data_IF_917277002787
#
_entry.id   IF_917277002787
#
_cell.length_a   1.000
_cell.length_b   1.000
_cell.length_c   1.000
_cell.angle_alpha   90.00
_cell.angle_beta   90.00
_cell.angle_gamma   90.00
#
_symmetry.space_group_name_H-M   'P 1'
#
loop_
_entity.id
_entity.type
_entity.pdbx_description
1 polymer ?
#
# COMPACT_ATOMS: atom_id res chain seq x y z
N UNK A 1 0.55 -30.67 -44.27
CA UNK A 1 -0.34 -29.72 -44.55
C UNK A 1 0.69 -28.46 -43.88
N UNK A 2 1.28 -27.52 -44.14
CA UNK A 2 2.59 -26.72 -43.50
C UNK A 2 1.65 -25.32 -43.83
N UNK A 3 0.44 -25.11 -42.70
CA UNK A 3 0.22 -23.41 -42.44
C UNK A 3 1.06 -22.61 -41.50
N UNK A 4 2.44 -21.98 -42.02
CA UNK A 4 2.94 -20.83 -42.22
C UNK A 4 1.75 -19.88 -41.83
N UNK A 5 1.83 -19.51 -39.96
CA UNK A 5 1.03 -18.10 -39.64
C UNK A 5 1.69 -17.61 -39.81
N UNK A 6 1.27 -16.48 -41.04
CA UNK A 6 1.71 -14.57 -41.03
C UNK A 6 1.74 -14.20 -39.65
N UNK A 7 2.92 -13.83 -39.05
CA UNK A 7 1.97 -12.62 -38.01
C UNK A 7 1.74 -11.58 -38.86
N UNK A 8 0.88 -10.82 -37.93
CA UNK A 8 0.29 -9.83 -38.47
C UNK A 8 1.36 -8.72 -38.01
N UNK A 9 1.20 -7.64 -38.89
CA UNK A 9 2.39 -6.64 -39.33
C UNK A 9 1.48 -5.37 -38.73
N UNK A 10 -0.16 -5.37 -38.22
CA UNK A 10 -0.80 -4.41 -37.88
C UNK A 10 -1.93 -4.83 -36.75
N UNK A 11 -1.79 -4.08 -35.78
CA UNK A 11 -3.05 -4.38 -34.60
C UNK A 11 -4.19 -4.66 -35.09
N UNK A 12 -5.08 -5.69 -34.78
CA UNK A 12 -6.37 -5.36 -35.57
C UNK A 12 -7.30 -5.24 -35.23
N UNK A 13 -7.09 -4.74 -33.66
CA UNK A 13 -7.55 -3.48 -32.71
C UNK A 13 -8.04 -1.63 -33.43
N UNK A 14 -6.20 -1.61 -33.56
CA UNK A 14 -6.14 -0.43 -33.47
C UNK A 14 -5.84 0.19 -34.75
N UNK A 15 -5.45 -0.61 -35.16
CA UNK A 15 -4.32 -0.42 -36.79
C UNK A 15 -2.80 0.29 -36.73
N UNK A 16 -2.15 0.07 -35.53
CA UNK A 16 -1.21 0.76 -34.86
C UNK A 16 -0.09 -0.52 -35.55
N UNK A 17 1.22 -0.66 -36.16
CA UNK A 17 2.04 -1.15 -37.15
C UNK A 17 2.74 -1.60 -35.63
N UNK A 18 2.90 -3.31 -35.72
CA UNK A 18 3.27 -3.90 -34.64
C UNK A 18 4.89 -4.29 -34.91
N UNK A 19 5.70 -4.47 -33.41
CA UNK A 19 6.82 -4.32 -33.74
C UNK A 19 7.47 -5.42 -33.94
N UNK A 20 8.28 -6.10 -34.77
CA UNK A 20 8.82 -7.67 -35.31
C UNK A 20 9.44 -8.13 -34.32
N UNK A 21 9.02 -9.56 -34.24
CA UNK A 21 9.28 -10.56 -33.32
C UNK A 21 8.32 -11.32 -32.68
N UNK A 22 7.27 -11.27 -33.14
CA UNK A 22 5.93 -11.89 -32.61
C UNK A 22 5.11 -11.45 -31.21
N UNK A 23 4.67 -10.24 -31.15
CA UNK A 23 4.07 -9.20 -30.19
C UNK A 23 3.19 -10.18 -29.60
N UNK A 24 3.14 -10.57 -28.85
CA UNK A 24 1.93 -11.32 -27.81
C UNK A 24 0.74 -10.27 -27.81
N UNK A 25 1.18 -8.44 -27.52
CA UNK A 25 0.76 -7.56 -27.67
C UNK A 25 0.76 -6.55 -28.28
N UNK A 26 -0.38 -5.50 -28.53
CA UNK A 26 0.00 -4.57 -29.37
C UNK A 26 0.09 -3.26 -28.09
N UNK A 27 1.48 -2.51 -28.09
CA UNK A 27 1.73 -1.95 -27.46
C UNK A 27 1.57 -0.25 -26.74
N UNK A 28 0.16 0.28 -28.09
CA UNK A 28 -0.25 1.07 -28.38
C UNK A 28 -1.54 1.18 -27.89
N UNK A 29 -2.20 -0.12 -27.42
CA UNK A 29 -4.33 -0.34 -26.75
C UNK A 29 -4.22 -1.41 -26.11
N UNK A 30 -2.95 -2.12 -26.07
CA UNK A 30 -3.03 -3.11 -24.75
C UNK A 30 -3.82 -4.67 -25.55
N UNK A 31 -4.44 -4.79 -26.58
CA UNK A 31 -4.96 -5.83 -27.40
C UNK A 31 -3.86 -7.18 -27.20
N UNK A 32 -4.49 -8.33 -27.03
CA UNK A 32 -3.38 -9.57 -27.15
C UNK A 32 -3.66 -10.04 -28.69
N UNK A 33 -2.47 -10.49 -28.91
CA UNK A 33 -2.45 -10.88 -30.33
C UNK A 33 -2.22 -12.58 -30.40
N UNK A 34 -1.83 -13.19 -29.58
CA UNK A 34 -1.89 -14.78 -29.39
C UNK A 34 -2.90 -15.52 -28.45
N UNK A 35 -3.78 -16.05 -28.64
CA UNK A 35 -4.65 -17.25 -27.92
C UNK A 35 -3.45 -17.93 -27.38
N UNK A 36 -2.71 -17.82 -25.85
CA UNK A 36 -2.15 -18.92 -25.20
C UNK A 36 -2.98 -20.13 -24.60
N UNK A 37 -2.98 -21.23 -25.09
CA UNK A 37 -3.79 -22.46 -24.64
C UNK A 37 -3.93 -22.64 -22.81
N UNK A 38 -4.98 -22.88 -22.35
CA UNK A 38 -5.03 -22.87 -20.76
C UNK A 38 -4.29 -23.89 -20.01
N UNK A 39 -2.78 -23.40 -19.30
CA UNK A 39 -2.18 -24.54 -18.52
C UNK A 39 -2.70 -24.71 -17.28
N UNK A 40 -3.14 -25.89 -17.17
CA UNK A 40 -3.28 -26.60 -15.96
C UNK A 40 -2.16 -26.69 -14.93
N UNK A 41 -2.23 -25.95 -13.76
CA UNK A 41 -1.03 -25.95 -13.21
C UNK A 41 -0.32 -26.96 -12.42
N UNK A 42 0.46 -27.25 -12.17
CA UNK A 42 1.00 -28.38 -11.37
C UNK A 42 0.81 -28.21 -9.46
N UNK A 43 0.19 -29.20 -8.50
CA UNK A 43 0.30 -29.31 -7.58
C UNK A 43 1.55 -29.11 -6.94
N UNK A 44 1.59 -27.60 -5.89
CA UNK A 44 2.74 -27.26 -5.08
C UNK A 44 2.12 -26.69 -4.21
N UNK A 45 1.98 -26.96 -3.10
CA UNK A 45 2.15 -26.60 -1.83
C UNK A 45 1.36 -24.96 -1.40
N UNK A 46 0.75 -25.28 -0.76
CA UNK A 46 -0.73 -24.51 -0.14
C UNK A 46 0.14 -23.29 0.36
N UNK A 47 -0.33 -21.94 0.15
CA UNK A 47 0.62 -20.60 0.38
C UNK A 47 -0.27 -19.36 -0.24
N UNK A 48 -0.67 -18.78 0.52
CA UNK A 48 -1.71 -17.50 0.40
C UNK A 48 -1.79 -17.07 -0.89
N UNK A 49 -2.83 -16.82 -1.74
CA UNK A 49 -3.02 -16.05 -2.64
C UNK A 49 -2.71 -14.32 -2.49
N UNK A 50 -1.65 -14.16 -2.98
CA UNK A 50 -1.48 -12.57 -3.20
C UNK A 50 -1.58 -12.17 -4.13
N UNK A 51 -1.95 -10.83 -4.29
CA UNK A 51 -2.36 -10.26 -5.77
C UNK A 51 -1.84 -8.22 -5.32
N UNK A 52 -1.30 -8.00 -6.98
CA UNK A 52 -1.04 -6.12 -6.31
C UNK A 52 -2.45 -5.75 -7.23
N UNK A 53 -2.70 -4.47 -6.32
CA UNK A 53 -4.12 -4.07 -6.93
C UNK A 53 -3.70 -2.86 -7.93
N UNK A 54 -4.33 -2.62 -9.37
CA UNK A 54 -4.11 -1.49 -10.15
C UNK A 54 -3.43 -0.05 -9.19
N UNK A 55 -3.84 0.10 -7.94
CA UNK A 55 -3.33 1.47 -7.00
C UNK A 55 -1.92 1.09 -6.45
N UNK A 56 -1.55 0.36 -6.04
CA UNK A 56 -0.29 -0.49 -5.09
C UNK A 56 1.08 -1.35 -6.06
N UNK A 57 1.76 -0.75 -5.42
CA UNK A 57 2.92 -1.88 -5.88
C UNK A 57 2.98 -2.68 -4.91
N UNK A 58 2.71 -3.09 -4.08
CA UNK A 58 2.64 -4.32 -2.99
C UNK A 58 1.95 -4.95 -3.38
N UNK A 59 1.50 -6.06 -3.33
CA UNK A 59 0.55 -7.61 -3.09
C UNK A 59 0.06 -7.08 -1.40
N UNK A 60 -1.13 -8.09 -1.85
CA UNK A 60 -2.29 -7.79 -0.80
C UNK A 60 -2.98 -9.48 -0.93
N UNK A 61 -2.44 -9.51 0.58
CA UNK A 61 -3.03 -10.78 0.55
C UNK A 61 -4.19 -10.95 0.68
N UNK A 62 -4.93 -12.35 0.24
CA UNK A 62 -6.34 -12.63 -0.18
C UNK A 62 -6.95 -13.00 1.35
N UNK A 63 -7.68 -12.06 2.32
CA UNK A 63 -8.40 -12.21 3.22
C UNK A 63 -9.64 -12.81 3.19
N UNK A 64 -10.30 -14.02 3.74
CA UNK A 64 -11.65 -14.68 4.06
C UNK A 64 -12.41 -14.31 3.45
N UNK A 65 -12.41 -14.11 1.50
CA UNK A 65 -13.25 -14.59 0.91
C UNK A 65 -13.93 -13.00 0.60
N UNK A 66 -12.64 -11.93 0.71
CA UNK A 66 -13.27 -10.03 1.13
C UNK A 66 -12.08 -9.61 0.24
N UNK A 67 -11.47 -10.88 -0.48
CA UNK A 67 -10.08 -10.12 -1.36
C UNK A 67 -10.37 -11.11 -2.43
N UNK A 68 -11.01 -10.50 -3.14
CA UNK A 68 -11.03 -10.85 -4.69
C UNK A 68 -10.05 -10.31 -5.80
N UNK A 69 -8.80 -10.96 -5.93
CA UNK A 69 -8.04 -9.79 -7.03
C UNK A 69 -7.65 -10.94 -8.04
N UNK A 70 -6.99 -11.12 -9.15
CA UNK A 70 -7.24 -10.03 -10.20
C UNK A 70 -8.49 -10.64 -11.02
N UNK A 71 -9.23 -11.59 -11.00
CA UNK A 71 -10.46 -12.35 -11.45
C UNK A 71 -11.65 -11.44 -11.07
N UNK A 72 -11.60 -10.93 -10.08
CA UNK A 72 -12.85 -10.39 -9.23
C UNK A 72 -13.59 -9.03 -10.47
N UNK A 73 -12.40 -8.43 -10.93
CA UNK A 73 -13.72 -7.49 -11.90
C UNK A 73 -14.01 -6.09 -11.07
N UNK A 74 -13.83 -6.47 -9.41
CA UNK A 74 -14.27 -5.31 -8.52
C UNK A 74 -13.12 -3.74 -8.65
N UNK A 75 -14.04 -2.57 -9.09
CA UNK A 75 -13.69 -1.55 -9.53
C UNK A 75 -13.38 -0.50 -8.50
N UNK A 76 -12.49 -0.58 -7.92
CA UNK A 76 -12.31 0.93 -6.34
C UNK A 76 -13.05 1.94 -6.92
N UNK A 77 -13.18 2.66 -5.93
CA UNK A 77 -13.75 4.67 -5.97
C UNK A 77 -12.73 5.09 -7.07
N UNK A 78 -13.02 5.95 -7.52
CA UNK A 78 -12.72 7.04 -8.49
C UNK A 78 -12.20 6.09 -10.03
N UNK A 79 -12.36 5.21 -9.95
CA UNK A 79 -11.79 4.24 -10.62
C UNK A 79 -12.57 3.59 -12.06
N UNK A 80 -13.89 4.12 -11.86
CA UNK A 80 -15.12 3.55 -12.97
C UNK A 80 -15.09 5.02 -13.40
N UNK A 81 -15.09 4.29 -15.19
CA UNK A 81 -15.01 5.99 -15.95
C UNK A 81 -15.94 5.19 -17.33
N UNK A 82 -16.75 4.67 -16.72
CA UNK A 82 -18.16 4.73 -18.16
C UNK A 82 -19.40 6.05 -17.23
N UNK A 83 -20.16 6.73 -18.15
CA UNK A 83 -20.90 7.79 -18.12
C UNK A 83 -21.97 6.82 -16.43
N UNK A 84 -22.64 5.77 -17.18
CA UNK A 84 -23.65 4.51 -16.79
C UNK A 84 -22.89 4.49 -15.50
N UNK A 85 -23.79 4.68 -13.91
CA UNK A 85 -23.48 4.06 -13.08
C UNK A 85 -23.47 2.32 -12.72
N UNK A 86 -22.60 1.88 -11.95
CA UNK A 86 -22.61 -0.21 -12.07
C UNK A 86 -23.72 -0.37 -11.77
N UNK A 87 -24.11 -1.59 -12.58
CA UNK A 87 -24.83 -2.37 -12.85
C UNK A 87 -24.72 -3.90 -11.75
N UNK A 88 -26.34 -4.48 -11.51
CA UNK A 88 -25.46 -5.79 -10.96
C UNK A 88 -24.55 -6.66 -11.16
N UNK A 89 -24.26 -6.97 -12.25
CA UNK A 89 -23.15 -7.33 -12.86
C UNK A 89 -21.82 -6.62 -12.94
N UNK A 90 -21.69 -5.46 -12.49
CA UNK A 90 -20.47 -5.01 -11.91
C UNK A 90 -20.13 -5.90 -10.35
N UNK A 91 -18.85 -5.33 -10.19
CA UNK A 91 -18.48 -5.41 -9.09
C UNK A 91 -17.68 -4.12 -8.53
N UNK A 92 -18.38 -3.74 -7.44
CA UNK A 92 -17.19 -2.85 -6.63
C UNK A 92 -16.58 -2.90 -5.34
N UNK A 93 -15.59 -2.13 -5.51
CA UNK A 93 -15.09 -2.29 -3.91
C UNK A 93 -15.13 -1.36 -2.97
N UNK A 94 -15.08 -1.41 -1.59
CA UNK A 94 -15.04 -0.12 -0.77
C UNK A 94 -13.57 -0.47 -0.31
N UNK A 95 -13.06 0.14 0.36
CA UNK A 95 -12.27 0.16 1.73
C UNK A 95 -12.39 0.39 3.29
N UNK A 96 -12.33 -0.50 3.68
CA UNK A 96 -12.65 -0.47 5.23
C UNK A 96 -11.67 0.11 5.97
N UNK A 97 -12.26 1.04 7.27
CA UNK A 97 -11.25 1.75 8.07
C UNK A 97 -10.24 0.94 9.01
N UNK A 98 -9.10 0.51 8.12
CA UNK A 98 -8.49 -0.57 8.63
C UNK A 98 -6.91 -0.57 9.08
N UNK A 99 -6.43 -0.55 10.31
CA UNK A 99 -5.19 -0.42 10.33
C UNK A 99 -4.18 -1.60 10.21
N UNK A 100 -3.05 -1.25 9.42
CA UNK A 100 -2.14 -2.84 9.11
C UNK A 100 -1.54 -2.91 10.60
N UNK A 101 -1.42 -4.04 11.28
CA UNK A 101 -0.85 -4.62 12.49
C UNK A 101 0.39 -5.76 12.20
N UNK A 102 0.87 -6.62 12.96
CA UNK A 102 1.74 -7.53 12.58
C UNK A 102 0.40 -8.85 12.67
N UNK A 103 0.80 -9.61 11.35
CA UNK A 103 0.44 -10.43 10.79
C UNK A 103 -1.30 -9.95 10.85
N UNK A 104 -1.79 -9.25 10.22
CA UNK A 104 -3.38 -8.70 10.12
C UNK A 104 -3.67 -7.37 10.15
N UNK A 105 -4.90 -6.85 10.18
CA UNK A 105 -5.87 -5.74 10.68
C UNK A 105 -6.50 -5.50 11.46
N UNK A 106 -6.86 -4.54 12.08
CA UNK A 106 -7.66 -3.90 13.18
C UNK A 106 -8.00 -2.61 13.02
N UNK A 107 -9.52 -2.53 13.63
CA UNK A 107 -10.57 -1.52 13.37
C UNK A 107 -10.33 -0.95 14.44
N UNK A 108 -10.42 0.22 15.05
CA UNK A 108 -10.67 1.14 16.28
C UNK A 108 -11.74 1.79 16.01
N UNK A 109 -12.11 1.80 17.40
CA UNK A 109 -13.39 3.32 17.31
C UNK A 109 -12.71 4.42 17.07
N UNK A 110 -13.02 5.74 16.74
CA UNK A 110 -12.73 6.77 16.85
C UNK A 110 -11.81 6.70 15.86
N UNK A 111 -11.39 5.85 15.10
CA UNK A 111 -10.28 6.01 13.72
C UNK A 111 -11.43 4.90 12.33
N UNK A 112 -12.29 5.86 12.18
CA UNK A 112 -13.51 5.42 11.09
C UNK A 112 -14.48 4.02 11.19
N UNK A 113 -14.10 3.51 12.72
CA UNK A 113 -15.26 3.20 13.51
C UNK A 113 -15.86 3.59 14.25
N UNK A 114 -17.26 3.66 14.88
CA UNK A 114 -17.87 3.79 15.99
C UNK A 114 -18.32 2.36 16.48
N UNK A 115 -18.83 2.21 17.52
CA UNK A 115 -19.41 1.30 18.58
C UNK A 115 -20.91 1.43 18.81
N UNK A 116 -21.41 0.60 18.46
CA UNK A 116 -22.61 0.72 18.05
C UNK A 116 -23.51 0.03 19.79
N UNK A 117 -23.32 -1.25 19.24
CA UNK A 117 -24.04 -1.81 20.01
C UNK A 117 -23.37 -2.93 21.31
N UNK A 118 -23.57 -3.62 22.13
CA UNK A 118 -23.03 -4.38 23.10
C UNK A 118 -23.94 -5.57 23.28
N UNK A 119 -24.11 -6.84 23.11
CA UNK A 119 -24.78 -7.55 23.29
C UNK A 119 -24.08 -9.29 24.08
N UNK A 120 -24.85 -9.74 24.88
CA UNK A 120 -24.42 -11.27 26.11
C UNK A 120 -24.56 -11.87 24.74
N UNK A 121 -23.59 -12.94 25.22
CA UNK A 121 -23.58 -14.21 24.10
C UNK A 121 -23.46 -15.36 25.18
N UNK A 122 -23.89 -16.52 25.01
CA UNK A 122 -23.40 -17.65 25.58
C UNK A 122 -22.23 -17.66 26.59
N UNK A 123 -21.94 -18.32 27.69
CA UNK A 123 -20.30 -18.60 28.20
C UNK A 123 -19.73 -17.55 28.71
N UNK A 124 -20.45 -16.59 29.35
CA UNK A 124 -20.04 -14.86 30.04
C UNK A 124 -19.32 -14.18 29.10
N UNK A 125 -19.81 -14.09 27.84
CA UNK A 125 -19.25 -13.61 26.59
C UNK A 125 -19.62 -12.18 26.32
N UNK A 126 -19.47 -11.10 25.71
CA UNK A 126 -20.17 -9.72 25.16
C UNK A 126 -19.05 -9.93 24.06
N UNK A 127 -20.50 -10.01 22.80
CA UNK A 127 -19.99 -9.26 21.65
C UNK A 127 -20.41 -7.59 21.19
N UNK A 128 -19.22 -7.20 20.88
CA UNK A 128 -19.58 -5.72 20.41
C UNK A 128 -19.72 -5.66 19.02
N UNK A 129 -20.34 -4.59 18.75
CA UNK A 129 -20.81 -4.08 17.07
C UNK A 129 -20.04 -2.98 16.73
N UNK A 130 -19.49 -2.65 15.69
CA UNK A 130 -18.28 -1.92 15.34
C UNK A 130 -18.93 -1.01 13.84
N UNK A 131 -19.19 -0.11 13.85
CA UNK A 131 -19.79 0.13 12.50
C UNK A 131 -18.98 1.22 11.80
N UNK A 132 -19.00 0.83 10.27
CA UNK A 132 -17.78 2.38 9.32
C UNK A 132 -18.92 2.59 8.13
N UNK A 133 -19.19 3.88 7.98
CA UNK A 133 -20.01 4.56 6.70
C UNK A 133 -18.84 4.73 5.62
N UNK A 134 -19.31 4.00 4.87
CA UNK A 134 -18.08 4.33 3.41
C UNK A 134 -18.96 4.83 2.10
N UNK A 135 -18.00 5.16 1.28
CA UNK A 135 -18.52 5.91 -0.10
C UNK A 135 -18.07 5.02 -1.10
N UNK A 136 -18.70 4.58 -2.24
CA UNK A 136 -18.15 4.59 -3.38
C UNK A 136 -18.34 5.50 -4.36
N UNK A 137 -17.24 6.23 -5.08
CA UNK A 137 -17.90 6.81 -6.34
C UNK A 137 -17.04 6.49 -7.36
N UNK A 138 -18.00 6.84 -8.11
CA UNK A 138 -17.28 6.80 -10.11
C UNK A 138 -15.60 8.08 -10.48
N UNK A 139 -14.91 7.72 -11.23
CA UNK A 139 -13.82 8.69 -11.69
C UNK A 139 -14.57 10.13 -12.03
N UNK A 140 -14.13 11.05 -12.20
CA UNK A 140 -15.07 12.49 -11.81
C UNK A 140 -15.33 12.68 -13.32
N UNK A 141 -16.61 12.81 -13.20
CA UNK A 141 -17.75 12.91 -14.46
C UNK A 141 -18.10 11.95 -15.14
N UNK A 142 -18.05 11.01 -14.45
CA UNK A 142 -18.51 9.48 -14.78
C UNK A 142 -19.46 8.63 -13.85
N UNK A 143 -20.22 7.80 -14.16
CA UNK A 143 -21.12 6.96 -13.07
C UNK A 143 -22.40 7.87 -13.18
N UNK A 144 -23.06 8.53 -13.58
CA UNK A 144 -23.98 9.53 -13.46
C UNK A 144 -24.30 10.13 -12.21
N UNK A 145 -23.47 10.68 -12.01
CA UNK A 145 -23.37 11.70 -10.38
C UNK A 145 -23.86 10.70 -9.71
N UNK A 146 -24.00 9.75 -9.70
CA UNK A 146 -24.21 8.78 -8.26
C UNK A 146 -23.12 8.31 -7.79
N UNK A 147 -23.31 8.40 -6.19
CA UNK A 147 -22.06 7.61 -5.21
C UNK A 147 -23.18 6.12 -4.16
N UNK A 148 -22.50 5.51 -3.82
CA UNK A 148 -22.74 4.25 -3.37
C UNK A 148 -22.26 4.54 -2.03
N UNK A 149 -23.18 4.82 -1.00
CA UNK A 149 -23.21 5.03 0.66
C UNK A 149 -23.59 3.07 0.97
N UNK A 150 -22.66 2.74 1.60
CA UNK A 150 -22.37 1.86 2.61
C UNK A 150 -21.97 1.79 3.88
N UNK A 151 -23.11 0.69 4.67
CA UNK A 151 -22.71 0.72 5.75
C UNK A 151 -22.03 -0.90 6.56
N UNK A 152 -20.71 -0.60 6.64
CA UNK A 152 -19.96 -1.98 7.29
C UNK A 152 -19.98 -2.12 8.75
N UNK A 153 -20.76 -2.97 9.07
CA UNK A 153 -20.72 -3.90 10.40
C UNK A 153 -19.55 -4.57 10.71
N UNK A 154 -19.07 -4.88 12.23
CA UNK A 154 -17.34 -5.78 12.27
C UNK A 154 -18.16 -6.25 13.45
N UNK A 155 -18.28 -7.46 14.17
CA UNK A 155 -18.02 -8.18 15.33
C UNK A 155 -17.14 -8.58 15.99
N UNK A 156 -17.03 -8.38 17.36
CA UNK A 156 -16.01 -8.70 18.12
C UNK A 156 -16.34 -9.49 19.53
N UNK A 157 -15.65 -10.68 20.02
CA UNK A 157 -16.01 -10.99 21.13
C UNK A 157 -15.75 -10.44 22.24
N UNK A 158 -15.88 -10.27 23.82
CA UNK A 158 -14.17 -10.20 24.38
C UNK A 158 -15.31 -11.08 26.11
N UNK A 159 -14.46 -11.49 26.98
CA UNK A 159 -15.05 -12.30 28.35
C UNK A 159 -15.81 -10.80 28.92
N UNK A 160 -16.98 -11.15 29.76
CA UNK A 160 -18.07 -10.45 30.64
C UNK A 160 -17.31 -9.70 31.48
N UNK A 161 -17.68 -8.48 31.69
CA UNK A 161 -16.88 -7.34 32.43
C UNK A 161 -15.49 -6.39 31.35
N UNK A 162 -15.28 -7.36 30.27
CA UNK A 162 -14.40 -6.87 29.30
C UNK A 162 -14.47 -5.78 28.02
N UNK A 163 -13.87 -4.82 28.49
CA UNK A 163 -14.07 -3.74 27.12
C UNK A 163 -13.35 -3.54 25.53
N UNK A 164 -14.50 -3.73 24.81
CA UNK A 164 -13.80 -3.43 23.03
C UNK A 164 -13.43 -2.00 22.70
N UNK A 165 -12.13 -1.82 22.85
CA UNK A 165 -12.13 -0.48 21.33
C UNK A 165 -12.36 -0.93 20.24
N UNK A 166 -12.19 -1.87 19.35
CA UNK A 166 -12.50 -2.23 18.39
C UNK A 166 -12.18 -3.99 17.88
N UNK A 167 -11.62 -4.25 16.78
CA UNK A 167 -11.57 -5.55 16.30
C UNK A 167 -9.98 -5.62 16.02
N UNK A 168 -10.01 -7.20 15.65
CA UNK A 168 -8.41 -7.54 14.93
C UNK A 168 -8.60 -9.09 14.45
N UNK A 169 -8.38 -8.67 13.29
CA UNK A 169 -8.29 -10.30 12.62
C UNK A 169 -6.65 -10.42 11.94
N UNK A 170 -6.28 -12.22 11.99
CA UNK A 170 -5.15 -12.36 11.54
C UNK A 170 -5.46 -12.61 9.67
N UNK A 171 -4.52 -12.07 9.24
CA UNK A 171 -4.31 -12.56 7.93
C UNK A 171 -4.14 -14.11 7.86
N UNK A 172 -5.43 -14.32 6.52
CA UNK A 172 -5.80 -15.74 6.29
C UNK A 172 -6.98 -15.78 6.99
N UNK A 173 -7.25 -15.41 8.15
CA UNK A 173 -8.85 -15.61 8.55
C UNK A 173 -9.58 -14.54 7.99
N UNK A 174 -11.08 -15.18 8.32
CA UNK A 174 -12.38 -14.73 8.12
C UNK A 174 -12.12 -12.82 8.46
N UNK A 175 -12.42 -12.16 7.95
CA UNK A 175 -12.85 -10.72 8.30
C UNK A 175 -13.79 -10.84 9.16
N UNK A 176 -13.92 -10.13 10.19
CA UNK A 176 -15.83 -10.26 11.12
C UNK A 176 -16.30 -9.07 10.59
N UNK A 177 -16.68 -8.77 9.00
CA UNK A 177 -17.17 -7.50 8.72
C UNK A 177 -18.37 -8.14 7.87
N UNK A 178 -19.15 -7.68 7.66
CA UNK A 178 -20.55 -7.65 6.47
C UNK A 178 -21.00 -6.29 6.00
N UNK A 179 -22.02 -6.06 5.12
CA UNK A 179 -22.55 -4.94 4.89
C UNK A 179 -23.95 -5.26 5.12
N UNK A 180 -24.24 -4.13 5.64
CA UNK A 180 -25.62 -4.43 6.79
C UNK A 180 -26.50 -3.08 6.02
N UNK A 181 -26.08 -2.27 5.32
CA UNK A 181 -27.01 -1.43 4.59
C UNK A 181 -26.04 -0.93 2.99
N UNK A 182 -26.51 -0.62 2.15
CA UNK A 182 -26.43 -0.04 0.92
C UNK A 182 -27.40 0.43 -0.15
N UNK A 183 -26.92 2.14 -0.50
CA UNK A 183 -27.84 2.74 -1.21
C UNK A 183 -27.10 3.95 -2.32
N UNK A 184 -27.94 3.94 -2.88
CA UNK A 184 -27.42 5.55 -4.18
C UNK A 184 -27.87 6.48 -3.74
N UNK A 185 -26.86 7.44 -3.38
CA UNK A 185 -27.45 8.95 -3.50
C UNK A 185 -26.92 9.56 -4.69
N UNK A 186 -27.47 10.62 -5.19
CA UNK A 186 -27.42 11.51 -6.31
C UNK A 186 -26.61 12.52 -5.48
N UNK A 187 -26.03 13.53 -6.78
CA UNK A 187 -24.85 14.30 -6.19
C UNK A 187 -25.65 15.53 -5.36
N UNK A 188 -27.06 15.78 -5.34
CA UNK A 188 -27.88 16.47 -4.57
C UNK A 188 -27.96 15.55 -3.13
N UNK A 189 -27.36 14.52 -2.87
CA UNK A 189 -27.36 13.88 -1.50
C UNK A 189 -29.05 13.44 -1.23
N UNK A 190 -29.41 13.32 -2.23
CA UNK A 190 -31.27 12.25 -2.34
C UNK A 190 -30.91 11.27 -2.31
N UNK A 191 -31.45 9.88 -2.11
CA UNK A 191 -31.26 8.73 -2.36
C UNK A 191 -31.83 7.92 -3.81
N UNK A 192 -31.71 7.91 -4.43
CA UNK A 192 -32.31 6.89 -5.43
C UNK A 192 -32.08 5.33 -4.67
N UNK A 193 -33.89 5.05 -5.39
CA UNK A 193 -34.34 4.09 -4.99
C UNK A 193 -34.18 2.97 -5.87
N UNK A 194 -34.06 3.58 -7.35
CA UNK A 194 -34.81 3.06 -8.66
C UNK A 194 -33.22 1.95 -9.35
N UNK A 195 -32.32 2.50 -8.91
CA UNK A 195 -31.05 2.13 -9.27
C UNK A 195 -30.21 1.17 -8.51
N UNK A 196 -29.90 -0.37 -9.27
CA UNK A 196 -29.77 -1.49 -8.63
C UNK A 196 -28.29 -1.33 -7.82
N UNK A 197 -28.30 -2.27 -6.73
CA UNK A 197 -27.08 -2.43 -6.17
C UNK A 197 -26.18 -3.44 -6.41
N UNK A 198 -24.95 -2.86 -7.18
CA UNK A 198 -23.66 -3.95 -7.60
C UNK A 198 -23.07 -5.03 -6.37
N UNK A 199 -22.71 -5.89 -6.83
CA UNK A 199 -21.79 -6.69 -5.94
C UNK A 199 -20.74 -5.87 -5.48
N UNK A 200 -20.85 -5.41 -3.73
CA UNK A 200 -19.74 -4.81 -2.95
C UNK A 200 -18.92 -5.85 -2.20
N UNK A 201 -17.80 -5.24 -2.88
CA UNK A 201 -16.40 -6.38 -1.87
C UNK A 201 -15.80 -4.93 -1.30
N UNK A 202 -15.65 -5.81 0.29
CA UNK A 202 -15.11 -5.51 1.36
C UNK A 202 -13.48 -5.96 1.08
N UNK A 203 -12.53 -4.07 0.87
CA UNK A 203 -11.31 -4.59 0.87
C UNK A 203 -10.60 -3.84 1.95
N UNK A 204 -9.50 -4.74 2.56
CA UNK A 204 -8.45 -3.80 3.21
C UNK A 204 -7.68 -2.33 2.58
N UNK A 205 -7.26 -1.68 3.19
CA UNK A 205 -6.22 -0.93 2.50
C UNK A 205 -5.04 -1.22 1.77
N UNK A 206 -4.08 -1.10 1.13
CA UNK A 206 -3.19 -1.08 0.67
C UNK A 206 -2.01 -1.76 2.47
N UNK A 207 -1.43 -2.96 2.49
CA UNK A 207 -0.32 -2.80 3.50
C UNK A 207 0.84 -2.31 2.22
N UNK A 208 1.80 -1.61 3.22
CA UNK A 208 3.12 -1.70 3.22
C UNK A 208 4.00 -2.39 3.99
N UNK A 209 5.09 -2.93 3.34
CA UNK A 209 5.65 -3.94 4.00
C UNK A 209 6.62 -3.10 5.15
N UNK A 210 6.67 -3.29 6.61
CA UNK A 210 7.47 -2.85 7.45
C UNK A 210 9.09 -3.29 7.29
N UNK A 211 9.78 -2.95 7.75
CA UNK A 211 11.01 -3.52 8.25
C UNK A 211 11.42 -4.43 8.97
N UNK A 212 10.30 -4.72 9.92
CA UNK A 212 9.84 -5.75 10.30
C UNK A 212 9.43 -6.86 10.01
N UNK A 213 8.60 -6.63 8.84
CA UNK A 213 8.10 -7.68 8.07
C UNK A 213 8.75 -8.40 6.72
N UNK A 214 10.03 -8.32 6.62
CA UNK A 214 11.31 -8.62 6.21
C UNK A 214 12.33 -9.27 6.97
N UNK A 215 12.73 -10.62 6.11
CA UNK A 215 14.26 -11.28 7.25
C UNK A 215 15.16 -10.51 6.18
N UNK A 216 15.75 -8.98 6.58
CA UNK A 216 16.57 -8.32 6.18
C UNK A 216 17.46 -8.21 7.86
N UNK A 217 18.44 -8.09 7.39
CA UNK A 217 19.71 -7.67 8.45
C UNK A 217 20.68 -6.70 7.99
N UNK A 218 21.04 -5.67 8.97
CA UNK A 218 22.38 -4.86 8.34
C UNK A 218 23.40 -5.30 8.09
N UNK A 219 24.29 -5.47 6.99
CA UNK A 219 25.26 -6.45 6.58
C UNK A 219 26.48 -5.25 7.13
N UNK A 220 27.73 -6.01 7.68
CA UNK A 220 28.91 -5.11 7.86
C UNK A 220 29.72 -5.87 7.12
N UNK A 221 30.53 -4.34 6.32
CA UNK A 221 31.36 -4.71 4.80
C UNK A 221 33.00 -4.01 5.33
N UNK A 222 33.44 -3.96 4.53
CA UNK A 222 34.59 -2.87 4.52
C UNK A 222 34.36 -1.94 3.48
N UNK A 223 35.05 -0.99 3.97
CA UNK A 223 34.52 0.69 3.16
C UNK A 223 34.99 0.19 1.70
N UNK A 224 35.98 -0.42 1.11
CA UNK A 224 35.94 -0.48 -0.12
C UNK A 224 34.95 -1.18 -0.67
N UNK A 225 34.45 -2.44 -0.01
CA UNK A 225 33.17 -2.81 -0.05
C UNK A 225 31.85 -1.64 -0.53
N UNK A 226 31.44 -1.26 0.45
CA UNK A 226 30.54 -0.46 0.48
C UNK A 226 30.77 1.12 -0.29
N UNK A 227 32.28 1.07 -0.39
CA UNK A 227 31.79 2.43 -1.72
C UNK A 227 31.40 1.89 -3.23
N UNK A 228 31.78 0.31 -3.42
CA UNK A 228 31.58 0.04 -4.47
C UNK A 228 30.08 -0.49 -4.44
N UNK A 229 29.41 -1.09 -3.13
CA UNK A 229 27.84 -0.95 -3.52
C UNK A 229 26.90 -0.13 -3.47
N UNK A 230 27.43 0.81 -2.73
CA UNK A 230 26.51 2.29 -2.98
C UNK A 230 26.85 2.71 -4.85
N UNK A 231 27.32 2.19 -5.62
CA UNK A 231 27.48 2.74 -6.76
C UNK A 231 25.99 2.80 -7.60
N UNK A 232 25.76 3.84 -8.34
CA UNK A 232 24.47 4.03 -8.88
C UNK A 232 23.52 4.69 -7.79
N UNK A 233 23.67 4.43 -6.16
CA UNK A 233 22.98 5.52 -5.37
C UNK A 233 22.79 6.72 -5.57
N UNK A 234 21.35 7.39 -5.18
CA UNK A 234 21.49 8.96 -5.19
C UNK A 234 21.84 9.58 -3.72
N UNK A 235 22.10 8.40 -2.88
CA UNK A 235 22.59 8.39 -1.31
C UNK A 235 24.17 8.63 -1.50
N UNK A 236 25.03 9.57 -1.27
CA UNK A 236 26.07 9.07 -1.64
C UNK A 236 27.62 9.33 -0.28
N UNK A 237 26.62 10.08 0.99
CA UNK A 237 27.23 10.23 2.19
C UNK A 237 27.58 9.47 3.06
N UNK A 238 28.26 9.56 4.04
CA UNK A 238 28.44 8.57 5.34
C UNK A 238 27.06 8.97 6.17
N UNK A 239 26.33 7.95 6.48
CA UNK A 239 25.21 8.49 7.71
C UNK A 239 25.33 7.86 8.92
N UNK A 240 24.65 8.23 10.24
CA UNK A 240 24.40 7.65 11.01
C UNK A 240 22.74 7.37 11.28
N UNK A 241 22.30 6.10 11.88
CA UNK A 241 20.94 5.95 12.20
C UNK A 241 20.64 6.49 13.63
N UNK A 242 19.76 7.71 13.06
CA UNK A 242 19.17 8.10 14.16
C UNK A 242 18.19 7.43 15.05
N UNK A 243 18.44 6.90 16.28
CA UNK A 243 17.33 6.03 17.15
C UNK A 243 17.57 4.59 16.56
N UNK A 244 18.73 3.84 15.68
CA UNK A 244 18.79 2.81 15.86
C UNK A 244 18.49 2.02 14.35
N UNK A 245 18.60 0.88 14.98
CA UNK A 245 17.99 -0.26 14.02
C UNK A 245 16.76 -0.58 14.04
N UNK A 246 15.64 0.42 14.39
CA UNK A 246 14.34 0.17 14.67
C UNK A 246 13.67 0.98 13.62
N UNK A 247 12.34 0.67 12.66
CA UNK A 247 11.86 1.09 12.01
C UNK A 247 10.51 2.83 13.11
N UNK A 248 11.30 3.81 12.82
CA UNK A 248 10.91 5.15 13.58
C UNK A 248 9.78 5.82 12.41
N UNK A 249 9.22 7.04 13.24
CA UNK A 249 8.18 7.60 12.63
C UNK A 249 8.91 9.08 11.97
N UNK A 250 8.68 9.30 10.74
CA UNK A 250 9.47 10.34 10.16
C UNK A 250 8.67 11.14 9.14
N UNK A 251 8.53 11.76 8.79
CA UNK A 251 8.04 12.49 8.15
C UNK A 251 7.53 11.94 6.63
N UNK A 252 8.37 10.83 6.15
CA UNK A 252 7.77 10.07 5.27
C UNK A 252 7.52 8.76 5.06
N UNK A 253 6.69 8.63 6.77
CA UNK A 253 5.75 7.39 7.20
C UNK A 253 6.79 6.64 8.21
N UNK A 254 6.74 5.31 8.23
CA UNK A 254 7.75 4.73 9.32
C UNK A 254 8.67 4.26 7.92
N UNK A 255 10.01 4.66 8.74
CA UNK A 255 11.35 4.06 7.84
C UNK A 255 12.78 4.29 8.95
N UNK A 256 13.70 3.45 8.45
CA UNK A 256 14.89 3.75 9.00
C UNK A 256 15.64 5.44 8.47
N UNK A 257 15.56 6.32 9.80
CA UNK A 257 16.22 7.69 9.27
C UNK A 257 17.45 7.79 10.01
N UNK A 258 18.17 8.22 8.73
CA UNK A 258 19.60 8.77 8.61
C UNK A 258 19.99 10.30 8.28
N UNK A 259 20.76 10.64 9.47
CA UNK A 259 21.67 11.69 9.26
C UNK A 259 22.72 11.94 8.55
N UNK A 260 23.64 12.36 7.53
CA UNK A 260 24.92 12.72 7.16
C UNK A 260 26.06 13.33 7.87
N UNK A 261 27.10 12.53 8.32
CA UNK A 261 27.77 12.82 9.45
C UNK A 261 28.95 12.76 8.29
N UNK A 262 30.40 13.39 9.29
CA UNK A 262 31.53 13.74 8.30
C UNK A 262 32.05 12.14 8.58
N UNK A 263 33.14 11.62 7.75
CA UNK A 263 33.62 10.79 7.66
C UNK A 263 34.70 11.04 8.49
N UNK A 264 34.98 9.89 9.62
CA UNK A 264 35.96 10.04 10.65
C UNK A 264 37.48 9.75 9.89
N UNK A 265 38.28 11.19 9.90
CA UNK A 265 39.60 10.57 9.60
C UNK A 265 40.16 9.25 10.11
N UNK A 266 41.10 8.74 10.12
CA UNK A 266 41.73 7.51 10.21
C UNK A 266 42.29 7.78 11.35
N UNK A 267 41.47 7.25 12.59
CA UNK A 267 41.58 7.21 14.18
C UNK A 267 42.70 6.31 14.18
N UNK A 268 43.96 6.83 14.91
CA UNK A 268 44.87 6.28 15.36
C UNK A 268 44.41 4.80 16.47
N UNK A 269 45.33 3.24 15.82
CA UNK A 269 44.70 2.82 16.64
C UNK A 269 44.25 2.55 17.90
N UNK A 270 44.94 3.14 18.85
CA UNK A 270 44.58 3.85 20.20
C UNK A 270 43.09 4.19 21.10
N UNK A 271 42.79 5.02 19.76
CA UNK A 271 41.37 5.33 20.33
C UNK A 271 40.11 4.74 19.98
N UNK A 272 40.29 3.15 19.41
CA UNK A 272 39.56 1.99 19.27
C UNK A 272 39.10 1.78 20.66
N UNK A 273 39.67 1.65 21.75
CA UNK A 273 39.54 1.05 22.60
C UNK A 273 38.84 1.69 24.19
N UNK A 274 38.30 3.28 23.76
CA UNK A 274 37.89 3.76 25.10
C UNK A 274 36.38 4.32 24.00
N UNK A 275 36.00 4.45 23.07
CA UNK A 275 33.96 4.97 22.63
C UNK A 275 33.70 3.96 21.75
N UNK A 276 32.49 3.51 22.31
CA UNK A 276 31.42 3.23 21.24
C UNK A 276 31.00 3.65 20.51
N UNK A 277 31.93 3.46 19.59
CA UNK A 277 31.74 4.32 18.34
C UNK A 277 30.26 4.80 17.74
N UNK A 278 28.91 5.44 17.14
CA UNK A 278 28.13 5.28 16.42
C UNK A 278 28.36 4.00 15.21
N UNK A 279 27.64 3.95 14.58
CA UNK A 279 27.44 2.74 13.77
C UNK A 279 27.83 4.04 12.68
N UNK A 280 28.62 3.38 11.43
CA UNK A 280 27.97 4.17 10.05
C UNK A 280 27.99 3.52 9.17
N UNK A 281 27.19 4.02 8.30
CA UNK A 281 26.59 3.38 7.38
C UNK A 281 26.60 4.14 6.10
N UNK A 282 26.62 3.37 4.90
CA UNK A 282 26.40 3.69 3.48
C UNK A 282 24.88 3.24 3.20
N UNK A 283 24.19 4.07 2.21
CA UNK A 283 23.04 3.42 1.92
C UNK A 283 22.70 3.71 0.40
N UNK A 284 22.38 2.42 0.10
CA UNK A 284 21.72 2.81 -1.44
C UNK A 284 20.31 3.01 -1.44
N UNK A 285 19.77 4.48 -2.11
CA UNK A 285 18.71 4.63 -2.57
C UNK A 285 18.76 5.20 -4.21
N UNK A 286 18.54 4.19 -5.15
CA UNK A 286 18.48 4.09 -6.79
C UNK A 286 17.39 5.22 -7.01
N UNK A 287 15.93 5.13 -6.44
CA UNK A 287 14.84 6.07 -6.87
C UNK A 287 14.40 6.57 -5.44
N UNK A 288 15.01 7.76 -4.95
CA UNK A 288 14.31 8.68 -4.39
C UNK A 288 12.96 9.43 -4.45
N UNK A 289 12.34 9.45 -3.52
CA UNK A 289 11.81 10.63 -3.67
C UNK A 289 12.34 12.16 -2.78
N UNK A 290 12.71 13.11 -3.79
CA UNK A 290 13.71 14.18 -3.17
C UNK A 290 12.80 15.23 -3.01
N UNK A 291 12.79 16.14 -1.67
CA UNK A 291 11.51 16.96 -1.51
C UNK A 291 12.60 18.11 -0.25
N UNK A 292 12.04 19.22 -0.36
CA UNK A 292 12.20 20.23 0.74
C UNK A 292 11.47 19.94 2.35
N UNK A 293 12.47 19.74 3.25
CA UNK A 293 11.54 19.55 4.60
C UNK A 293 10.28 20.82 4.80
N UNK A 294 10.84 22.14 4.46
CA UNK A 294 9.86 22.94 5.12
C UNK A 294 8.52 23.07 3.75
N UNK A 295 8.93 22.25 2.46
CA UNK A 295 7.62 22.35 1.77
C UNK A 295 6.88 20.92 1.85
N UNK A 296 7.37 19.95 2.55
CA UNK A 296 6.85 18.49 2.66
C UNK A 296 5.29 18.52 2.92
N UNK A 297 4.70 19.46 4.40
CA UNK A 297 3.30 19.82 4.43
C UNK A 297 2.35 19.90 3.21
N UNK A 298 3.19 20.62 2.56
CA UNK A 298 2.10 20.78 1.19
C UNK A 298 1.82 19.91 0.25
N UNK A 299 3.20 19.00 -0.32
CA UNK A 299 3.15 17.54 -0.65
C UNK A 299 2.07 16.54 0.32
N UNK A 300 2.25 16.57 1.79
CA UNK A 300 1.53 15.74 2.69
C UNK A 300 -0.21 15.99 2.25
N UNK A 301 -0.35 17.31 2.23
CA UNK A 301 -1.83 17.17 1.73
C UNK A 301 -2.59 16.86 0.25
N UNK A 302 -1.24 17.05 -1.04
CA UNK A 302 -1.56 16.53 -2.24
C UNK A 302 -1.56 14.77 -1.81
N UNK A 303 -0.85 14.07 -1.30
CA UNK A 303 -0.90 12.94 -1.01
C UNK A 303 -2.51 12.37 -0.61
N UNK A 304 -2.48 12.98 0.90
CA UNK A 304 -3.91 12.57 1.25
C UNK A 304 -5.47 13.48 0.16
N UNK A 305 -4.89 14.18 -0.19
CA UNK A 305 -5.98 14.42 -1.50
C UNK A 305 -6.39 13.23 -2.66
N UNK A 306 -4.92 12.87 -3.19
CA UNK A 306 -4.80 11.57 -3.91
C UNK A 306 -5.10 9.83 -3.26
N UNK A 307 -5.27 9.89 -2.30
CA UNK A 307 -5.81 8.92 -1.51
C UNK A 307 -6.97 8.95 -1.10
N UNK A 308 -7.69 10.13 -0.88
CA UNK A 308 -9.37 10.08 -0.70
C UNK A 308 -9.76 9.94 -2.28
N UNK A 309 -9.31 10.35 -3.30
CA UNK A 309 -9.69 9.91 -4.44
C UNK A 309 -9.43 8.67 -4.79
N UNK A 310 -9.25 8.06 -4.19
CA UNK A 310 -9.56 6.79 -4.42
C UNK A 310 -10.15 5.50 -3.25
N UNK A 311 -10.17 6.57 -2.42
CA UNK A 311 -11.80 5.85 -1.23
C UNK A 311 -10.71 5.27 -0.34
N UNK A 312 -9.86 6.02 -0.04
CA UNK A 312 -8.67 5.27 0.91
C UNK A 312 -8.83 6.31 1.79
N UNK A 313 -9.82 5.97 3.18
CA UNK A 313 -9.68 6.63 4.26
C UNK A 313 -8.25 6.04 5.51
N UNK A 314 -7.22 6.79 5.35
CA UNK A 314 -5.71 5.84 5.99
C UNK A 314 -5.13 7.01 6.75
N UNK A 315 -4.81 6.86 7.45
CA UNK A 315 -3.71 7.82 8.69
C UNK A 315 -2.70 8.33 7.46
N UNK A 316 -2.19 9.41 7.78
CA UNK A 316 -1.19 10.49 7.76
C UNK A 316 -0.22 9.28 7.14
N UNK A 317 0.40 8.77 7.59
CA UNK A 317 1.36 8.36 7.69
C UNK A 317 1.35 7.20 6.55
N UNK A 318 0.52 6.02 6.63
CA UNK A 318 0.37 5.05 5.47
C UNK A 318 -0.15 5.39 4.55
N UNK A 319 -0.95 7.01 4.17
CA UNK A 319 -1.10 7.62 2.98
C UNK A 319 0.48 8.03 2.21
N UNK A 320 0.81 8.62 3.01
CA UNK A 320 2.42 8.56 2.53
C UNK A 320 3.07 7.72 2.13
N UNK A 321 3.13 6.06 2.63
CA UNK A 321 4.03 4.94 2.41
C UNK A 321 3.33 4.38 1.24
N UNK A 322 2.05 4.53 1.27
CA UNK A 322 1.08 4.13 0.03
C UNK A 322 1.45 4.70 -1.49
N UNK A 323 1.33 6.12 -1.32
CA UNK A 323 2.24 6.98 -2.04
C UNK A 323 3.17 6.81 -2.59
N UNK A 324 4.61 6.63 -2.01
CA UNK A 324 5.94 6.43 -2.36
C UNK A 324 6.07 5.43 -3.17
N UNK A 325 5.37 4.03 -1.91
CA UNK A 325 5.38 2.89 -3.26
C UNK A 325 4.72 3.01 -4.38
N UNK A 326 3.11 3.50 -4.19
CA UNK A 326 2.48 3.45 -5.40
C UNK A 326 3.23 4.20 -6.80
N UNK A 327 4.34 4.66 -6.31
CA UNK A 327 5.20 5.74 -7.60
C UNK A 327 6.39 5.30 -7.46
N UNK A 328 6.56 4.18 -6.46
CA UNK A 328 8.15 3.29 -6.88
C UNK A 328 9.39 4.07 -6.10
N UNK A 329 8.98 5.13 -5.62
CA UNK A 329 10.11 5.36 -4.63
C UNK A 329 10.56 4.19 -3.37
N UNK A 330 11.72 4.08 -3.77
CA UNK A 330 12.64 3.41 -2.54
C UNK A 330 12.99 3.70 -1.37
N UNK A 331 13.17 5.01 -1.59
CA UNK A 331 13.66 5.96 -0.41
C UNK A 331 13.35 7.68 -0.57
N UNK A 332 12.96 8.31 1.00
CA UNK A 332 13.24 9.94 0.69
C UNK A 332 14.16 10.56 1.05
N UNK A 333 14.69 11.07 0.23
CA UNK A 333 15.28 12.38 0.67
C UNK A 333 14.81 13.44 1.13
N UNK A 334 15.74 14.45 2.21
CA UNK A 334 14.78 15.40 2.49
C UNK A 334 16.12 16.63 2.62
N UNK A 335 15.66 17.41 1.70
CA UNK A 335 16.97 18.83 1.68
C UNK A 335 16.23 19.72 2.80
N UNK A 336 16.85 20.56 3.11
CA UNK A 336 16.41 22.01 3.90
C UNK A 336 16.30 21.67 5.73
N UNK A 337 17.14 20.37 6.12
CA UNK A 337 17.14 19.65 7.27
C UNK A 337 17.41 20.42 8.71
N UNK A 338 18.02 21.35 7.85
CA UNK A 338 18.84 22.17 9.36
C UNK A 338 18.02 22.13 10.53
N UNK A 339 17.28 22.97 10.54
CA UNK A 339 16.28 23.51 12.04
C UNK A 339 15.65 22.23 13.10
N UNK A 340 15.39 21.29 11.88
CA UNK A 340 15.06 19.79 12.89
C UNK A 340 16.19 18.75 13.09
N UNK A 341 16.87 18.54 12.22
CA UNK A 341 17.84 17.55 12.19
C UNK A 341 19.59 17.93 12.49
N UNK A 342 19.90 19.28 12.61
CA UNK A 342 21.04 20.12 12.40
C UNK A 342 22.02 19.64 11.15
N UNK A 343 21.43 18.74 10.15
CA UNK A 343 22.05 18.47 8.51
C UNK A 343 21.17 18.80 7.57
N UNK A 344 22.16 18.94 6.91
CA UNK A 344 21.69 19.65 4.98
C UNK A 344 20.37 19.14 4.60
N UNK A 345 20.64 17.35 4.54
CA UNK A 345 20.10 16.17 4.38
C UNK A 345 19.85 15.19 5.54
N UNK A 346 18.72 14.81 4.96
CA UNK A 346 18.49 13.63 6.14
C UNK A 346 17.89 12.26 4.93
N UNK A 347 18.05 11.09 5.41
CA UNK A 347 17.67 10.57 4.34
C UNK A 347 16.70 9.13 5.91
N UNK A 348 15.46 8.84 4.71
CA UNK A 348 14.39 8.13 5.07
C UNK A 348 14.54 6.64 4.15
N UNK A 349 15.15 5.20 4.61
CA UNK A 349 15.24 4.40 4.05
C UNK A 349 13.75 3.51 4.40
N UNK A 350 13.48 2.53 3.88
CA UNK A 350 12.37 1.47 4.25
C UNK A 350 12.62 0.11 4.62
N UNK A 351 14.12 -0.11 3.81
CA UNK A 351 14.69 -1.33 4.36
C UNK A 351 15.99 -2.02 4.82
N UNK A 352 16.36 -2.77 5.70
CA UNK A 352 17.24 -2.86 6.13
C UNK A 352 18.69 -3.61 4.89
N UNK A 353 18.03 -3.97 3.85
CA UNK A 353 18.91 -4.03 2.78
C UNK A 353 19.06 -2.80 2.21
N UNK A 354 18.78 -1.69 2.16
CA UNK A 354 19.46 -0.81 1.67
C UNK A 354 20.70 -0.06 2.34
N UNK A 355 21.04 -0.36 3.67
CA UNK A 355 22.29 -0.31 4.89
C UNK A 355 22.86 -1.22 4.60
N UNK A 356 24.40 -0.98 4.45
CA UNK A 356 25.41 -1.67 4.72
C UNK A 356 26.05 -1.03 5.92
N UNK A 357 26.44 -0.94 6.72
CA UNK A 357 27.59 -0.60 8.31
C UNK A 357 28.92 -1.29 8.00
N UNK A 358 29.78 -0.16 8.12
CA UNK A 358 31.20 -0.07 7.58
C UNK A 358 32.15 -0.10 8.84
#
# INVERSE_FOLDING_TARGET
MDTTRRTPRFCPQCGAPLPPGDPRFCIECGHALSATPAITPPPSSAGRMTVRLPNARVEQSVIGGTVKLPSSGAIPPGMWVLDEPPSVQAVVAIYAPLRAVVGGWSGLSGQGWRRTERQARAGSRMAFTFVAERVWFPAPGCGGGLQLHVTIAATAEAEEGRERLGFRYREGSNPPMEITHAEWHASDGKTVVEHPIPAIQIMAPPRIPRVSDLRETIRRVSRGEADRWVDGSAARGTYQLLGGDVQQRTPAGRGLLLVEVAEPERRHWLQRFFVLTPGHYRARIERPFTADLGQWKQQVKAIQREAASLGLDIETDAAVEWWLDRYGYDGVIFTGARQKYQCEQVIVAFRRGQLVRV
#
